data_IF_744673633804
#
_entry.id   IF_744673633804
#
_cell.length_a   1.000
_cell.length_b   1.000
_cell.length_c   1.000
_cell.angle_alpha   90.00
_cell.angle_beta   90.00
_cell.angle_gamma   90.00
#
_symmetry.space_group_name_H-M   'P 1'
#
loop_
_entity.id
_entity.type
_entity.pdbx_description
1 polymer ?
#
# COMPACT_ATOMS: atom_id res chain seq x y z
N UNK A 1 3.80 22.35 -17.37
CA UNK A 1 1.98 22.49 -16.92
C UNK A 1 2.17 23.32 -15.81
N UNK A 2 1.57 24.54 -16.84
CA UNK A 2 1.18 25.90 -16.51
C UNK A 2 -0.30 25.82 -15.52
N UNK A 3 -0.36 26.80 -14.76
CA UNK A 3 -1.46 27.06 -13.83
C UNK A 3 -2.06 25.86 -12.73
N UNK A 4 -1.29 25.10 -11.66
CA UNK A 4 -1.41 25.11 -10.54
C UNK A 4 -2.34 26.13 -9.71
N UNK A 5 -3.81 26.03 -9.86
CA UNK A 5 -4.26 26.89 -8.74
C UNK A 5 -3.80 27.52 -7.60
N UNK A 6 -3.87 29.07 -7.31
CA UNK A 6 -2.65 29.89 -5.78
C UNK A 6 -3.13 28.68 -5.26
N UNK A 7 -4.64 28.32 -4.76
CA UNK A 7 -5.02 27.33 -3.49
C UNK A 7 -4.20 26.24 -3.71
N UNK A 8 -4.16 25.80 -4.27
CA UNK A 8 -3.06 24.17 -4.59
C UNK A 8 -1.96 24.68 -3.86
N UNK A 9 -1.07 25.28 -4.57
CA UNK A 9 0.27 25.71 -4.52
C UNK A 9 0.19 26.13 -2.94
N UNK A 10 -1.28 26.73 -2.17
CA UNK A 10 -0.97 26.95 -1.08
C UNK A 10 -1.23 25.73 0.29
N UNK A 11 -1.92 24.86 0.20
CA UNK A 11 -2.31 24.13 0.21
C UNK A 11 -1.06 23.32 0.56
N UNK A 12 -0.34 22.85 -0.81
CA UNK A 12 0.83 21.60 -0.95
C UNK A 12 2.23 22.59 -0.16
N UNK A 13 1.85 23.93 -0.27
CA UNK A 13 3.38 24.79 1.20
C UNK A 13 3.02 24.75 2.46
N UNK A 14 1.66 24.79 2.56
CA UNK A 14 0.68 23.84 3.98
C UNK A 14 1.06 22.23 4.58
N UNK A 15 0.97 21.35 3.38
CA UNK A 15 1.54 20.17 3.99
C UNK A 15 2.88 20.26 4.40
N UNK A 16 3.96 20.69 3.39
CA UNK A 16 5.18 20.37 3.53
C UNK A 16 5.20 20.92 4.79
N UNK A 17 5.15 22.39 5.58
CA UNK A 17 5.24 23.01 6.38
C UNK A 17 5.01 22.34 7.81
N UNK A 18 3.52 21.80 7.31
CA UNK A 18 3.09 20.67 8.67
C UNK A 18 3.65 19.61 9.07
N UNK A 19 4.08 18.98 7.66
CA UNK A 19 4.68 17.50 7.60
C UNK A 19 6.08 17.54 8.52
N UNK A 20 6.75 18.83 8.10
CA UNK A 20 7.94 19.03 8.80
C UNK A 20 7.78 19.25 10.01
N UNK A 21 7.22 20.06 10.97
CA UNK A 21 6.28 20.07 12.35
C UNK A 21 6.54 19.23 12.87
N UNK A 22 5.50 18.55 12.30
CA UNK A 22 5.10 16.85 13.02
C UNK A 22 6.33 15.71 12.99
N UNK A 23 7.34 16.00 12.04
CA UNK A 23 8.57 15.23 12.10
C UNK A 23 9.44 15.76 13.03
N UNK A 24 9.46 16.98 13.38
CA UNK A 24 10.34 18.12 14.21
C UNK A 24 10.32 17.27 15.33
N UNK A 25 8.45 17.60 15.87
CA UNK A 25 8.00 16.97 17.22
C UNK A 25 8.46 15.27 17.44
N UNK A 26 7.46 14.76 16.94
CA UNK A 26 8.16 12.92 16.74
C UNK A 26 9.62 12.85 16.78
N UNK A 27 10.37 13.78 16.51
CA UNK A 27 12.02 13.74 16.87
C UNK A 27 12.87 13.60 18.08
N UNK A 28 11.97 14.43 18.79
CA UNK A 28 11.68 14.77 20.06
C UNK A 28 11.93 13.97 20.97
N UNK A 29 11.52 13.26 21.49
CA UNK A 29 10.52 12.23 21.74
C UNK A 29 11.86 10.83 21.53
N UNK A 30 12.58 10.42 22.33
CA UNK A 30 13.60 9.64 22.46
C UNK A 30 12.77 7.94 21.91
N UNK A 31 11.86 7.25 21.80
CA UNK A 31 11.19 6.77 21.14
C UNK A 31 10.81 6.58 19.87
N UNK A 32 10.59 7.74 19.28
CA UNK A 32 10.35 7.94 17.83
C UNK A 32 12.00 7.73 17.26
N UNK A 33 13.07 7.74 17.76
CA UNK A 33 14.12 7.74 17.86
C UNK A 33 14.61 6.42 16.96
N UNK A 34 14.48 5.47 18.45
CA UNK A 34 14.16 4.08 18.06
C UNK A 34 13.39 3.33 17.17
N UNK A 35 12.86 3.93 17.21
CA UNK A 35 11.23 3.64 15.95
C UNK A 35 11.85 3.76 14.70
N UNK A 36 12.83 4.43 14.43
CA UNK A 36 13.53 4.61 13.04
C UNK A 36 14.26 3.31 12.41
N UNK A 37 14.84 2.60 13.31
CA UNK A 37 15.14 1.09 12.93
C UNK A 37 13.52 0.20 12.33
N UNK A 38 13.22 -0.02 13.66
CA UNK A 38 11.80 -1.08 12.91
C UNK A 38 11.02 -0.06 12.36
N UNK A 39 11.17 0.97 11.94
CA UNK A 39 10.46 1.88 10.71
C UNK A 39 10.76 1.15 9.09
N UNK A 40 12.13 0.74 8.92
CA UNK A 40 12.82 0.16 7.81
C UNK A 40 12.27 -1.35 7.97
N UNK A 41 11.54 -2.34 9.19
CA UNK A 41 11.02 -3.52 8.88
C UNK A 41 9.49 -3.30 8.40
N UNK A 42 9.11 -2.47 8.64
CA UNK A 42 7.55 -1.56 8.15
C UNK A 42 7.63 -1.37 6.61
N UNK A 43 8.71 -0.78 6.29
CA UNK A 43 8.97 -0.37 4.97
C UNK A 43 8.99 -2.03 4.01
N UNK A 44 9.98 -3.01 4.45
CA UNK A 44 9.67 -4.53 3.71
C UNK A 44 8.69 -5.00 3.72
N UNK A 45 8.01 -4.81 5.09
CA UNK A 45 6.78 -5.76 5.21
C UNK A 45 5.64 -5.09 4.41
N UNK A 46 5.78 -4.25 3.52
CA UNK A 46 4.66 -3.72 2.67
C UNK A 46 5.23 -3.19 2.06
N UNK A 47 6.39 -3.72 1.01
CA UNK A 47 6.85 -3.88 0.08
C UNK A 47 5.97 -4.63 -1.16
N UNK A 48 5.58 -3.90 -2.57
CA UNK A 48 4.87 -3.92 -3.55
C UNK A 48 5.63 -5.47 -3.82
N UNK A 49 6.37 -5.39 -4.84
CA UNK A 49 7.12 -6.89 -5.02
C UNK A 49 7.17 -7.90 -4.36
N UNK A 50 8.06 -7.48 -2.85
CA UNK A 50 7.85 -8.81 -1.64
C UNK A 50 6.28 -9.17 -1.99
N UNK A 51 4.76 -8.77 -1.69
CA UNK A 51 4.00 -8.87 -1.14
C UNK A 51 3.28 -9.76 -2.71
N UNK A 52 3.26 -9.46 -4.11
CA UNK A 52 2.91 -9.82 -4.98
C UNK A 52 4.04 -11.71 -4.87
N UNK A 53 5.51 -11.42 -4.65
CA UNK A 53 6.09 -12.94 -4.56
C UNK A 53 5.77 -13.44 -3.52
N UNK A 54 5.42 -13.13 -2.07
CA UNK A 54 4.92 -13.95 -1.48
C UNK A 54 3.35 -14.70 -1.07
N UNK A 55 2.27 -13.78 -1.46
CA UNK A 55 1.48 -13.91 -1.97
C UNK A 55 1.27 -14.98 -2.90
N UNK A 56 2.22 -14.85 -4.53
CA UNK A 56 1.89 -15.83 -5.39
C UNK A 56 2.25 -17.27 -4.99
N UNK A 57 3.30 -17.16 -3.70
CA UNK A 57 4.06 -18.47 -3.67
C UNK A 57 2.44 -18.89 -2.15
N UNK A 58 2.10 -18.10 -1.39
CA UNK A 58 0.75 -18.55 -0.66
C UNK A 58 -0.07 -19.00 -1.46
N UNK A 59 -0.66 -18.64 -2.43
CA UNK A 59 -1.36 -19.76 -3.47
C UNK A 59 -0.92 -20.93 -4.23
N UNK A 60 0.23 -21.01 -4.11
CA UNK A 60 1.38 -22.18 -4.55
C UNK A 60 1.38 -23.05 -3.37
N UNK A 61 1.85 -22.79 -2.25
CA UNK A 61 1.97 -23.87 -1.31
C UNK A 61 0.62 -23.88 -0.74
N UNK A 62 -0.45 -23.08 -0.27
CA UNK A 62 -1.80 -23.48 -0.03
C UNK A 62 -2.80 -23.64 -0.87
N UNK A 63 -2.48 -24.36 -1.61
CA UNK A 63 -3.42 -25.02 -2.93
C UNK A 63 -5.06 -25.72 -2.61
N UNK A 64 -5.85 -24.60 -2.19
CA UNK A 64 -7.08 -25.57 -1.29
C UNK A 64 -8.15 -24.57 -2.10
N UNK A 65 -9.15 -24.95 -2.49
CA UNK A 65 -10.47 -24.83 -2.93
C UNK A 65 -11.26 -23.77 -1.99
N UNK A 66 -10.97 -23.82 -0.81
CA UNK A 66 -11.64 -22.85 -0.11
C UNK A 66 -10.99 -21.49 0.00
N UNK A 67 -9.52 -21.26 -0.39
CA UNK A 67 -8.71 -20.63 -0.02
C UNK A 67 -8.62 -19.73 -1.44
N UNK A 68 -8.73 -20.54 -2.26
CA UNK A 68 -7.81 -19.88 -3.94
C UNK A 68 -9.02 -18.47 -4.53
N UNK A 69 -10.29 -18.47 -4.01
CA UNK A 69 -10.95 -17.57 -4.49
C UNK A 69 -10.40 -16.08 -3.63
N UNK A 70 -10.31 -15.89 -2.42
CA UNK A 70 -9.67 -14.97 -1.53
C UNK A 70 -8.04 -14.61 -2.15
N UNK A 71 -7.20 -15.91 -2.05
CA UNK A 71 -5.80 -15.87 -2.71
C UNK A 71 -5.95 -15.12 -3.99
N UNK A 72 -6.93 -15.29 -4.96
CA UNK A 72 -7.03 -14.72 -6.24
C UNK A 72 -7.55 -13.39 -6.37
N UNK A 73 -8.67 -12.96 -5.69
CA UNK A 73 -8.83 -11.87 -5.45
C UNK A 73 -8.07 -10.78 -4.83
N UNK A 74 -7.13 -11.28 -3.56
CA UNK A 74 -6.19 -10.45 -3.02
C UNK A 74 -4.97 -10.51 -4.02
N UNK A 75 -4.92 -11.54 -4.71
CA UNK A 75 -3.21 -10.80 -5.93
C UNK A 75 -3.98 -9.86 -6.69
N UNK A 76 -5.24 -9.77 -7.66
CA UNK A 76 -5.91 -8.95 -8.62
C UNK A 76 -5.93 -7.42 -7.63
N UNK A 77 -6.20 -7.39 -6.72
CA UNK A 77 -6.07 -6.56 -6.28
C UNK A 77 -4.92 -5.69 -5.90
N UNK A 78 -3.78 -6.41 -5.17
CA UNK A 78 -2.27 -6.06 -5.22
C UNK A 78 -1.60 -5.54 -6.44
N UNK A 79 -1.80 -6.32 -7.56
CA UNK A 79 -1.80 -6.07 -8.49
C UNK A 79 -2.41 -4.62 -9.35
N UNK A 80 -3.37 -4.32 -8.94
CA UNK A 80 -4.65 -3.08 -9.46
C UNK A 80 -3.64 -1.88 -8.25
N UNK A 81 -3.74 -1.83 -7.28
CA UNK A 81 -2.94 -1.27 -6.74
C UNK A 81 -1.98 -0.37 -7.23
N UNK A 82 -0.77 -1.68 -7.20
CA UNK A 82 0.70 -1.21 -7.78
C UNK A 82 0.36 -0.50 -9.20
N UNK A 83 -0.21 -0.84 -10.16
CA UNK A 83 -0.86 0.21 -10.87
C UNK A 83 -1.32 0.86 -11.43
N UNK A 84 -2.01 1.53 -10.12
CA UNK A 84 -3.13 2.55 -9.75
C UNK A 84 -1.55 3.63 -9.39
N UNK A 85 -1.48 3.05 -8.54
CA UNK A 85 0.23 3.97 -7.60
C UNK A 85 1.23 4.24 -8.70
N UNK A 86 1.37 3.32 -9.65
CA UNK A 86 2.70 3.52 -10.49
C UNK A 86 2.08 4.72 -11.87
N UNK A 87 0.75 4.91 -12.26
CA UNK A 87 0.28 5.61 -12.81
C UNK A 87 0.05 6.95 -12.39
N UNK A 88 -0.60 6.98 -10.66
CA UNK A 88 -0.75 8.28 -10.32
C UNK A 88 0.79 8.90 -10.59
N UNK A 89 1.88 8.14 -9.77
CA UNK A 89 3.02 8.73 -9.73
C UNK A 89 3.47 9.29 -10.80
N UNK A 90 3.80 8.86 -12.11
CA UNK A 90 3.98 9.32 -13.37
C UNK A 90 3.19 10.37 -14.00
N UNK A 91 1.84 10.69 -13.22
CA UNK A 91 1.10 11.78 -13.72
C UNK A 91 1.62 13.03 -12.55
N UNK A 92 1.01 12.89 -11.53
CA UNK A 92 1.63 13.95 -10.64
C UNK A 92 3.05 14.63 -10.44
N UNK A 93 3.50 13.68 -10.36
CA UNK A 93 5.03 13.54 -10.20
C UNK A 93 5.68 14.26 -9.12
N UNK A 94 5.10 14.54 -7.81
CA UNK A 94 5.27 15.38 -6.89
C UNK A 94 6.94 15.17 -6.17
N UNK A 95 7.92 15.76 -5.74
CA UNK A 95 8.96 15.45 -5.14
C UNK A 95 9.14 15.00 -4.23
N UNK A 96 9.60 14.35 -3.60
CA UNK A 96 9.86 13.34 -2.14
C UNK A 96 10.22 14.73 -1.32
N UNK A 97 10.07 14.58 0.35
CA UNK A 97 10.80 15.22 1.11
C UNK A 97 12.22 15.47 1.32
N UNK A 98 12.53 13.98 1.26
CA UNK A 98 14.33 13.36 1.50
C UNK A 98 14.31 12.98 0.05
N UNK A 99 15.19 13.77 -0.48
CA UNK A 99 15.93 13.19 -1.62
C UNK A 99 16.31 11.79 -1.57
N UNK A 100 16.13 10.28 -2.25
CA UNK A 100 16.25 9.25 -1.91
C UNK A 100 17.98 9.45 -2.30
N UNK A 101 19.06 8.99 -1.74
CA UNK A 101 20.37 9.00 -2.41
C UNK A 101 20.95 7.55 -2.96
N UNK A 102 19.70 6.64 -2.85
CA UNK A 102 20.11 5.12 -3.18
C UNK A 102 19.47 5.41 -4.69
N UNK A 103 21.13 5.39 -5.58
CA UNK A 103 21.02 5.11 -7.14
C UNK A 103 20.22 4.07 -7.97
N UNK A 104 19.75 3.12 -6.66
CA UNK A 104 18.85 2.03 -7.13
C UNK A 104 17.57 2.03 -7.18
N UNK A 105 17.25 3.08 -6.79
CA UNK A 105 15.94 3.59 -6.89
C UNK A 105 15.09 3.99 -8.66
N UNK A 106 15.12 3.30 -9.45
CA UNK A 106 14.33 3.27 -10.71
C UNK A 106 13.03 3.87 -11.00
N UNK A 107 12.65 4.74 -11.86
CA UNK A 107 10.90 4.87 -12.14
C UNK A 107 10.24 5.49 -11.46
N UNK A 108 8.66 5.17 -11.23
CA UNK A 108 7.56 5.76 -10.94
C UNK A 108 7.87 6.34 -9.48
N UNK A 109 8.94 5.62 -8.80
CA UNK A 109 9.05 5.31 -7.18
C UNK A 109 10.39 6.63 -6.52
N UNK A 110 10.61 7.50 -7.63
CA UNK A 110 11.35 8.68 -7.79
C UNK A 110 10.11 9.72 -6.97
N UNK A 111 8.83 9.32 -7.15
CA UNK A 111 8.16 10.84 -6.93
C UNK A 111 7.17 9.83 -5.22
N UNK A 112 6.66 11.31 -5.18
CA UNK A 112 6.13 10.98 -3.46
C UNK A 112 4.63 10.80 -3.47
N UNK A 113 4.44 11.39 -4.33
CA UNK A 113 2.71 11.27 -4.29
C UNK A 113 2.06 9.97 -5.63
N UNK A 114 1.11 9.56 -5.28
CA UNK A 114 0.62 8.94 -3.43
C UNK A 114 1.62 8.33 -2.87
N UNK A 115 1.52 7.66 -1.57
CA UNK A 115 1.84 6.84 -0.84
C UNK A 115 1.32 5.29 -1.30
N UNK A 116 2.28 4.98 -2.08
CA UNK A 116 1.97 3.24 -2.29
C UNK A 116 1.80 2.24 -1.13
N UNK A 117 2.80 2.47 -0.16
CA UNK A 117 3.03 1.52 1.15
C UNK A 117 1.46 2.38 2.11
N UNK A 118 1.27 3.34 2.10
CA UNK A 118 -0.17 3.47 2.44
C UNK A 118 -1.19 3.12 2.23
N UNK A 119 -1.62 2.98 0.65
CA UNK A 119 -2.08 2.44 -0.44
C UNK A 119 -2.73 0.90 -0.20
N UNK A 120 -1.65 0.28 -0.32
CA UNK A 120 -1.56 -1.10 0.00
C UNK A 120 -1.79 -1.95 1.42
N UNK A 121 -1.33 -1.04 2.60
CA UNK A 121 -1.53 -1.31 3.68
C UNK A 121 -3.24 -1.01 4.34
N UNK A 122 -3.37 -0.21 3.60
CA UNK A 122 -5.23 0.38 3.92
C UNK A 122 -5.73 -0.60 2.48
N UNK A 123 -5.77 -1.09 1.80
CA UNK A 123 -6.42 -2.19 0.75
C UNK A 123 -6.49 -3.29 1.59
N UNK A 124 -4.81 -4.14 2.14
CA UNK A 124 -5.54 -4.69 2.87
C UNK A 124 -6.19 -5.32 4.20
N UNK A 125 -5.79 -3.75 4.77
CA UNK A 125 -7.10 -3.50 6.18
C UNK A 125 -8.35 -3.56 5.70
N UNK A 126 -8.78 -2.90 4.14
CA UNK A 126 -10.56 -3.42 4.15
C UNK A 126 -10.80 -4.66 3.02
N UNK A 127 -9.73 -5.15 2.60
CA UNK A 127 -10.24 -6.79 2.03
C UNK A 127 -10.83 -7.46 3.03
N UNK A 128 -9.95 -7.63 4.40
CA UNK A 128 -9.78 -8.28 5.21
C UNK A 128 -11.27 -7.89 6.47
N UNK A 129 -10.96 -7.16 6.38
CA UNK A 129 -12.72 -6.53 7.21
C UNK A 129 -13.82 -6.47 6.57
N UNK A 130 -14.03 -6.03 5.28
CA UNK A 130 -14.75 -6.29 4.35
C UNK A 130 -15.03 -6.91 3.25
N UNK A 131 -14.54 -7.66 2.72
CA UNK A 131 -14.21 -8.61 1.69
C UNK A 131 -13.76 -10.13 2.22
N UNK A 132 -13.47 -9.88 2.68
CA UNK A 132 -13.09 -11.34 3.12
C UNK A 132 -12.59 -11.13 5.36
N UNK A 133 -13.92 -11.15 5.96
CA UNK A 133 -14.08 -11.13 7.18
C UNK A 133 -13.23 -12.08 8.25
N UNK A 134 -12.02 -11.65 8.76
CA UNK A 134 -11.18 -12.51 9.27
C UNK A 134 -11.89 -12.01 10.95
N UNK A 135 -11.56 -12.92 11.83
CA UNK A 135 -11.79 -12.72 13.13
C UNK A 135 -11.23 -11.30 13.58
N UNK A 136 -11.76 -11.15 14.46
CA UNK A 136 -11.55 -9.36 15.45
C UNK A 136 -10.27 -9.96 15.54
N UNK A 137 -9.82 -10.90 16.51
CA UNK A 137 -8.37 -10.99 17.15
C UNK A 137 -7.56 -10.74 16.00
N UNK A 138 -7.47 -11.25 15.08
CA UNK A 138 -6.77 -10.63 14.11
C UNK A 138 -6.68 -9.22 13.08
N UNK A 139 -7.83 -8.96 13.06
CA UNK A 139 -8.33 -7.46 12.66
C UNK A 139 -7.56 -6.45 13.56
N UNK A 140 -7.67 -6.17 14.63
CA UNK A 140 -6.61 -5.80 15.68
C UNK A 140 -5.02 -5.55 15.26
N UNK A 141 -3.82 -6.36 15.02
CA UNK A 141 -3.12 -6.17 14.89
C UNK A 141 -2.53 -5.81 13.31
N UNK A 142 -4.06 -6.16 12.70
CA UNK A 142 -4.18 -5.66 11.12
C UNK A 142 -4.04 -4.22 10.82
N UNK A 143 -4.51 -3.83 11.69
CA UNK A 143 -5.16 -2.64 11.72
C UNK A 143 -4.23 -1.54 12.49
N UNK A 144 -3.30 -2.15 13.17
CA UNK A 144 -2.35 -1.49 14.31
C UNK A 144 -0.79 -1.62 13.26
N UNK A 145 -1.37 -2.64 12.36
CA UNK A 145 0.06 -2.86 11.68
C UNK A 145 -0.31 -1.69 10.14
N UNK A 146 -1.35 -1.44 9.61
CA UNK A 146 -1.61 -0.47 8.71
C UNK A 146 -1.58 0.69 9.00
N UNK A 147 -1.70 1.34 10.08
CA UNK A 147 -1.53 2.40 11.10
C UNK A 147 -0.13 2.82 11.14
N UNK A 148 0.13 1.94 11.32
CA UNK A 148 1.99 1.83 12.18
C UNK A 148 2.93 1.58 10.55
N UNK A 149 2.33 1.01 8.77
CA UNK A 149 3.26 1.52 7.95
C UNK A 149 2.65 2.65 7.93
N UNK A 150 1.59 3.64 7.35
CA UNK A 150 1.45 4.81 7.50
C UNK A 150 2.69 5.54 8.08
N UNK A 151 2.48 5.53 9.64
CA UNK A 151 2.97 6.74 10.31
C UNK A 151 4.39 6.75 9.86
N UNK A 152 5.53 4.97 9.95
CA UNK A 152 6.57 4.89 9.11
C UNK A 152 7.03 5.91 8.11
N UNK A 153 5.95 6.14 6.84
CA UNK A 153 5.95 6.50 6.36
C UNK A 153 6.26 8.42 6.37
N UNK A 154 5.95 8.66 7.12
CA UNK A 154 6.49 10.15 8.19
C UNK A 154 7.30 10.35 8.73
N UNK A 155 7.34 9.28 9.34
CA UNK A 155 8.73 8.91 10.67
C UNK A 155 10.01 9.48 9.39
N UNK A 156 9.84 8.33 8.67
CA UNK A 156 11.03 8.15 7.43
C UNK A 156 11.17 9.38 6.59
N UNK A 157 10.28 10.84 6.64
CA UNK A 157 10.42 11.25 5.82
C UNK A 157 10.05 10.91 3.99
N UNK A 158 9.33 10.01 3.92
CA UNK A 158 9.32 9.08 2.78
C UNK A 158 8.15 10.26 1.74
N UNK A 159 7.20 10.44 2.24
CA UNK A 159 6.08 11.29 1.85
C UNK A 159 5.74 12.21 3.34
N UNK A 160 5.05 13.45 2.45
CA UNK A 160 4.36 14.20 3.12
C UNK A 160 2.46 13.63 3.82
N UNK A 161 2.14 14.09 4.66
CA UNK A 161 0.86 13.48 5.37
C UNK A 161 0.01 13.70 4.14
N UNK A 162 -0.69 14.44 2.92
CA UNK A 162 -1.56 13.89 1.97
C UNK A 162 -0.96 13.14 1.40
N UNK A 163 0.29 12.96 1.21
CA UNK A 163 0.79 11.67 -0.05
C UNK A 163 0.08 10.45 0.72
N UNK A 164 0.54 10.52 2.06
CA UNK A 164 -0.46 9.31 2.95
C UNK A 164 -2.09 9.13 2.80
N UNK A 165 -2.65 10.33 3.45
CA UNK A 165 -4.20 10.31 3.27
C UNK A 165 -4.46 9.90 2.08
N UNK A 166 -4.18 10.48 0.96
CA UNK A 166 -4.19 9.90 -0.59
C UNK A 166 -4.14 8.35 -0.77
N UNK A 167 -2.81 8.17 -0.63
CA UNK A 167 -2.81 6.57 -0.41
C UNK A 167 -3.68 5.76 0.15
N UNK A 168 -3.68 6.03 1.11
CA UNK A 168 -5.05 5.00 2.38
C UNK A 168 -6.39 5.34 1.65
N UNK A 169 -6.90 6.56 1.11
CA UNK A 169 -8.13 6.29 0.29
C UNK A 169 -8.19 5.96 -0.99
N UNK A 170 -7.10 5.87 -1.88
CA UNK A 170 -7.21 5.21 -2.65
C UNK A 170 -6.85 3.70 -2.95
N UNK A 171 -6.59 2.96 -1.62
CA UNK A 171 -6.25 1.70 -0.60
C UNK A 171 -8.00 1.77 -0.87
N UNK A 172 -8.63 2.38 -0.32
CA UNK A 172 -9.74 1.79 0.20
C UNK A 172 -10.55 2.11 -1.10
N UNK A 173 -10.73 2.75 -2.09
CA UNK A 173 -11.16 2.73 -2.94
C UNK A 173 -10.67 1.83 -3.76
N UNK A 174 -9.72 0.79 -3.72
CA UNK A 174 -9.37 0.03 -4.59
C UNK A 174 -10.05 -1.13 -4.16
N UNK A 175 -10.18 -1.34 -2.91
CA UNK A 175 -10.68 -2.36 -2.39
C UNK A 175 -12.54 -2.47 -2.40
N UNK A 176 -12.90 -0.84 -2.24
CA UNK A 176 -14.43 -1.15 -2.92
C UNK A 176 -14.95 -1.40 -4.69
N UNK A 177 -13.81 -1.23 -5.43
CA UNK A 177 -13.37 -1.48 -7.28
C UNK A 177 -13.42 -2.87 -6.91
N UNK A 178 -12.47 -4.06 -5.91
CA UNK A 178 -12.63 -4.96 -6.53
C UNK A 178 -13.63 -5.48 -5.73
N UNK A 179 -14.49 -4.95 -5.17
CA UNK A 179 -16.08 -5.70 -4.55
C UNK A 179 -16.69 -5.83 -6.00
N UNK A 180 -16.76 -4.74 -6.91
CA UNK A 180 -17.06 -4.51 -7.87
C UNK A 180 -17.18 -5.88 -9.22
N UNK A 181 -15.88 -5.73 -9.02
CA UNK A 181 -15.08 -6.85 -9.81
C UNK A 181 -15.07 -8.44 -9.69
N UNK A 182 -15.59 -8.72 -8.38
CA UNK A 182 -15.25 -9.81 -7.32
C UNK A 182 -15.13 -10.91 -8.02
N UNK A 183 -14.25 -11.81 -7.98
CA UNK A 183 -14.30 -13.43 -8.92
C UNK A 183 -14.81 -14.27 -7.75
N UNK A 184 -15.30 -15.04 -8.77
CA UNK A 184 -16.03 -16.20 -8.09
C UNK A 184 -15.65 -16.83 -8.04
N UNK A 185 -15.63 -18.04 -7.28
CA UNK A 185 -15.05 -19.47 -6.62
C UNK A 185 -14.85 -20.10 -7.85
N UNK A 186 -15.64 -20.71 -8.67
CA UNK A 186 -15.53 -21.07 -9.84
C UNK A 186 -14.74 -20.89 -11.23
N UNK A 187 -14.85 -19.56 -11.02
CA UNK A 187 -13.86 -18.75 -11.97
C UNK A 187 -12.51 -18.99 -11.19
N UNK A 188 -12.20 -18.68 -10.20
CA UNK A 188 -10.75 -18.91 -9.24
C UNK A 188 -10.38 -20.23 -9.34
N UNK A 189 -11.21 -21.29 -9.10
CA UNK A 189 -10.66 -22.58 -9.39
C UNK A 189 -10.07 -22.91 -10.75
N UNK A 190 -11.03 -22.89 -12.02
CA UNK A 190 -10.93 -22.57 -13.63
C UNK A 190 -9.50 -21.78 -13.55
N UNK A 191 -9.36 -20.65 -13.50
CA UNK A 191 -7.67 -20.05 -13.81
C UNK A 191 -6.84 -21.18 -12.99
N UNK A 192 -6.72 -21.50 -11.64
CA UNK A 192 -6.23 -22.23 -10.60
C UNK A 192 -5.50 -23.47 -11.66
N UNK A 193 -6.55 -24.21 -12.02
CA UNK A 193 -6.38 -25.22 -13.12
C UNK A 193 -5.64 -25.51 -14.18
N UNK A 194 -5.96 -23.92 -15.08
CA UNK A 194 -5.62 -24.08 -16.26
C UNK A 194 -3.91 -23.50 -16.18
N UNK A 195 -3.35 -22.96 -15.04
CA UNK A 195 -2.07 -22.66 -14.50
C UNK A 195 -1.44 -23.46 -14.00
N UNK A 196 -1.88 -24.76 -12.75
CA UNK A 196 -0.93 -25.57 -12.58
C UNK A 196 -0.99 -27.34 -13.77
N UNK A 197 -2.12 -27.37 -14.70
CA UNK A 197 -2.22 -27.81 -15.42
C UNK A 197 -3.10 -29.36 -15.36
N UNK A 198 -3.66 -29.04 -14.56
CA UNK A 198 -4.26 -30.53 -13.26
C UNK A 198 -5.75 -30.48 -13.60
N UNK A 199 -6.76 -30.73 -14.09
CA UNK A 199 -7.63 -30.83 -14.11
C UNK A 199 -8.67 -31.58 -13.00
N UNK A 200 -7.57 -31.90 -11.99
CA UNK A 200 -7.91 -32.35 -10.38
C UNK A 200 -7.84 -31.42 -8.93
N UNK A 201 -7.85 -30.52 -9.66
CA UNK A 201 -7.73 -29.21 -8.20
C UNK A 201 -9.03 -29.07 -7.19
#
# INVERSE_FOLDING_TARGET
>A
MKTSSRILKYMLEKDVQWTNYCVSLLSKYSFFKSLKINCKFLEISCDGIAWLITWTAFIWIMNSKALLQMQVNMLVGLILDIVVVAVLKSFVRRRRPVAIKDTLVIGPDKFSFPSGHASRAFYVLIFFTKLYSLNFVFLMPLTAWAVSVALSRLILQRHYMLDIFAGAIIGVLEARLLEFIWISETFAINIAGLVSGSEEI
#
